data_IF_901356565769
#
_entry.id   IF_901356565769
#
_cell.length_a   1.000
_cell.length_b   1.000
_cell.length_c   1.000
_cell.angle_alpha   90.00
_cell.angle_beta   90.00
_cell.angle_gamma   90.00
#
_symmetry.space_group_name_H-M   'P 1'
#
loop_
_entity.id
_entity.type
_entity.pdbx_description
1 polymer ?
#
# COMPACT_ATOMS: atom_id res chain seq x y z
N UNK A 1 83.07 31.15 -20.71
CA UNK A 1 82.40 31.64 -22.54
C UNK A 1 83.21 32.17 -23.01
N UNK A 2 83.88 32.22 -24.14
CA UNK A 2 83.44 31.34 -24.85
C UNK A 2 83.22 29.68 -24.94
N UNK A 3 83.45 28.77 -26.54
CA UNK A 3 82.78 28.40 -26.50
C UNK A 3 83.11 27.67 -28.05
N UNK A 4 82.57 26.19 -28.49
CA UNK A 4 82.70 24.96 -28.95
C UNK A 4 84.36 24.62 -29.38
N UNK A 5 84.34 23.78 -30.22
CA UNK A 5 83.85 22.61 -30.69
C UNK A 5 85.02 21.27 -30.92
N UNK A 6 84.41 19.93 -31.06
CA UNK A 6 84.81 18.85 -31.57
C UNK A 6 84.79 18.96 -33.05
N UNK A 7 85.09 18.71 -34.62
CA UNK A 7 85.19 16.93 -34.09
C UNK A 7 86.81 16.52 -35.24
N UNK A 8 86.67 14.51 -35.55
CA UNK A 8 87.31 14.12 -36.40
C UNK A 8 87.40 12.98 -35.92
N UNK A 9 86.71 11.72 -36.17
CA UNK A 9 85.89 10.95 -36.92
C UNK A 9 86.86 10.17 -37.96
N UNK A 10 86.57 8.83 -38.00
CA UNK A 10 86.83 7.54 -39.12
C UNK A 10 88.79 7.82 -38.48
N UNK A 11 89.03 5.90 -38.18
CA UNK A 11 88.43 4.95 -38.85
C UNK A 11 89.32 3.74 -37.89
N UNK A 12 89.11 2.34 -37.72
CA UNK A 12 87.95 1.01 -38.32
C UNK A 12 86.62 0.73 -36.98
N UNK A 13 86.35 -0.02 -37.05
CA UNK A 13 85.22 -1.11 -37.96
C UNK A 13 86.04 -2.48 -38.08
N UNK A 14 85.94 -3.58 -36.90
CA UNK A 14 86.11 -4.59 -37.48
C UNK A 14 85.72 -5.86 -36.01
N UNK A 15 84.37 -6.04 -35.77
CA UNK A 15 83.90 -7.15 -35.04
C UNK A 15 82.37 -6.97 -34.93
N UNK A 16 81.52 -7.64 -35.68
CA UNK A 16 80.22 -7.41 -36.13
C UNK A 16 79.80 -8.99 -36.45
N UNK A 17 79.00 -9.93 -36.45
CA UNK A 17 78.72 -11.61 -36.19
C UNK A 17 79.22 -11.89 -34.73
N UNK A 18 78.57 -13.41 -34.31
CA UNK A 18 77.11 -14.05 -33.93
C UNK A 18 77.51 -14.55 -33.15
N UNK A 19 75.82 -14.95 -32.42
CA UNK A 19 74.66 -14.16 -32.56
C UNK A 19 74.11 -14.31 -31.17
N UNK A 20 72.69 -13.96 -31.12
CA UNK A 20 71.83 -14.89 -29.82
C UNK A 20 70.99 -15.72 -30.34
N UNK A 21 70.63 -16.55 -29.40
CA UNK A 21 68.91 -17.02 -29.10
C UNK A 21 69.00 -17.60 -27.45
N UNK A 22 67.77 -16.67 -26.97
CA UNK A 22 66.54 -17.18 -26.28
C UNK A 22 67.37 -18.23 -25.15
N UNK A 23 67.16 -17.03 -23.41
CA UNK A 23 66.20 -17.64 -22.60
C UNK A 23 65.65 -16.79 -21.64
N UNK A 24 64.34 -17.12 -22.22
CA UNK A 24 63.31 -16.36 -20.97
C UNK A 24 62.78 -17.40 -19.87
N UNK A 25 63.95 -17.10 -19.15
CA UNK A 25 63.23 -17.90 -17.77
C UNK A 25 62.49 -16.97 -16.94
N UNK A 26 61.60 -16.92 -16.78
CA UNK A 26 60.20 -16.11 -15.68
C UNK A 26 60.92 -16.56 -14.56
N UNK A 27 61.13 -15.51 -13.40
CA UNK A 27 61.34 -15.73 -12.38
C UNK A 27 59.32 -15.40 -10.98
N UNK A 28 58.54 -16.41 -12.10
CA UNK A 28 57.45 -16.60 -10.99
C UNK A 28 57.75 -17.92 -10.25
N UNK A 29 58.07 -17.39 -9.16
CA UNK A 29 58.57 -18.01 -7.76
C UNK A 29 57.26 -18.66 -7.09
N UNK A 30 56.54 -19.61 -7.85
CA UNK A 30 55.64 -20.29 -6.96
C UNK A 30 56.22 -20.88 -6.01
N UNK A 31 56.19 -20.91 -4.45
CA UNK A 31 56.77 -21.87 -3.17
C UNK A 31 56.08 -22.86 -3.20
N UNK A 32 56.26 -24.13 -4.49
CA UNK A 32 55.80 -25.22 -4.12
C UNK A 32 56.69 -25.81 -3.27
N UNK A 33 56.66 -25.53 -1.80
CA UNK A 33 57.30 -26.28 -0.65
C UNK A 33 56.67 -27.63 -0.86
N UNK A 34 57.70 -29.14 -1.19
CA UNK A 34 57.08 -30.00 -1.52
C UNK A 34 56.21 -30.63 0.18
N UNK A 35 55.50 -30.98 -0.10
CA UNK A 35 54.48 -32.43 0.69
C UNK A 35 54.98 -32.15 1.89
N UNK A 36 56.47 -32.93 2.61
CA UNK A 36 56.53 -33.30 3.24
C UNK A 36 57.21 -32.30 4.57
N UNK A 37 57.65 -31.40 3.91
CA UNK A 37 57.63 -29.91 4.31
C UNK A 37 56.44 -29.34 5.23
N UNK A 38 55.65 -29.45 4.65
CA UNK A 38 54.06 -28.55 5.15
C UNK A 38 54.46 -28.67 6.67
N UNK A 39 54.41 -27.89 7.24
CA UNK A 39 53.83 -27.90 8.76
C UNK A 39 52.61 -28.20 9.41
N UNK A 40 52.70 -29.72 10.41
CA UNK A 40 51.15 -29.89 10.40
C UNK A 40 50.76 -29.64 12.11
N UNK A 41 49.28 -28.73 12.41
CA UNK A 41 48.95 -28.58 13.56
C UNK A 41 48.00 -29.50 13.68
N UNK A 42 47.85 -29.88 15.29
CA UNK A 42 46.06 -30.38 15.77
C UNK A 42 44.91 -29.99 15.24
N UNK A 43 43.58 -30.19 14.75
CA UNK A 43 42.71 -29.87 14.95
C UNK A 43 42.38 -29.05 16.14
N UNK A 44 41.75 -27.83 16.40
CA UNK A 44 40.87 -27.05 17.68
C UNK A 44 39.81 -28.45 18.12
N UNK A 45 39.26 -28.18 19.66
CA UNK A 45 38.40 -28.55 19.63
C UNK A 45 37.07 -28.16 19.31
N UNK A 46 37.13 -26.85 19.48
CA UNK A 46 35.68 -25.84 18.94
C UNK A 46 36.08 -24.98 17.30
N UNK A 47 35.22 -24.96 16.97
CA UNK A 47 34.95 -24.28 16.12
C UNK A 47 33.42 -22.94 15.84
N UNK A 48 34.09 -21.94 15.86
CA UNK A 48 33.23 -20.54 16.17
C UNK A 48 32.45 -20.46 17.66
N UNK A 49 33.26 -21.03 18.47
CA UNK A 49 32.65 -21.13 19.67
C UNK A 49 31.98 -22.17 20.15
N UNK A 50 31.71 -23.04 19.21
CA UNK A 50 30.97 -24.76 19.44
C UNK A 50 32.12 -26.06 19.23
N UNK A 51 31.72 -26.41 19.47
CA UNK A 51 32.32 -28.13 20.05
C UNK A 51 31.33 -29.06 18.99
N UNK A 52 31.97 -29.95 18.66
CA UNK A 52 31.90 -30.84 17.49
C UNK A 52 30.85 -31.42 17.92
N UNK A 53 30.30 -32.03 18.91
CA UNK A 53 28.68 -32.50 19.19
C UNK A 53 27.74 -31.11 19.30
N UNK A 54 27.84 -29.93 19.81
CA UNK A 54 27.48 -28.69 19.20
C UNK A 54 27.29 -28.63 17.76
N UNK A 55 27.97 -28.50 16.86
CA UNK A 55 27.86 -28.22 15.58
C UNK A 55 27.04 -29.12 14.85
N UNK A 56 26.68 -30.31 15.38
CA UNK A 56 26.15 -31.72 15.23
C UNK A 56 24.80 -31.07 15.57
N UNK A 57 24.24 -30.96 16.55
CA UNK A 57 23.16 -30.24 17.28
C UNK A 57 22.41 -29.21 16.34
N UNK A 58 23.20 -28.32 15.83
CA UNK A 58 23.17 -27.05 15.04
C UNK A 58 22.78 -27.73 13.53
N UNK A 59 22.96 -28.79 13.13
CA UNK A 59 22.68 -29.18 11.83
C UNK A 59 24.03 -28.82 10.77
N UNK A 60 25.38 -28.64 11.35
CA UNK A 60 26.48 -28.33 10.54
C UNK A 60 27.29 -28.93 10.24
N UNK A 61 26.73 -30.68 10.54
CA UNK A 61 27.96 -31.40 10.98
C UNK A 61 28.01 -32.22 9.01
N UNK A 62 28.47 -31.14 8.21
CA UNK A 62 28.96 -32.17 6.80
C UNK A 62 29.24 -31.00 6.33
N UNK A 63 30.15 -32.12 5.31
CA UNK A 63 31.74 -31.68 4.79
C UNK A 63 32.66 -31.43 5.32
N UNK A 64 33.03 -29.95 5.71
CA UNK A 64 34.51 -29.34 6.24
C UNK A 64 34.61 -30.25 7.36
N UNK A 65 33.08 -29.45 8.40
CA UNK A 65 32.87 -29.79 9.79
C UNK A 65 32.74 -31.38 9.95
N UNK A 66 33.02 -31.75 9.24
CA UNK A 66 32.48 -33.38 9.93
C UNK A 66 34.06 -34.12 9.67
N UNK A 67 34.98 -33.69 8.18
CA UNK A 67 35.94 -33.96 8.30
C UNK A 67 36.93 -33.43 9.54
N UNK A 68 37.00 -32.26 10.05
CA UNK A 68 38.04 -32.04 11.16
C UNK A 68 37.17 -32.75 12.65
N UNK A 69 35.67 -32.56 12.47
CA UNK A 69 35.29 -33.59 13.66
C UNK A 69 36.13 -35.14 13.76
N UNK A 70 35.88 -35.74 12.54
CA UNK A 70 36.85 -36.77 12.51
C UNK A 70 38.09 -37.06 12.49
N UNK A 71 38.81 -35.97 12.27
CA UNK A 71 40.08 -35.78 12.05
C UNK A 71 40.77 -35.63 13.62
N UNK A 72 39.91 -34.76 14.53
CA UNK A 72 39.69 -34.43 15.84
C UNK A 72 39.67 -35.58 16.83
N UNK A 73 38.83 -36.74 16.38
CA UNK A 73 38.37 -37.49 17.61
C UNK A 73 39.52 -38.89 16.90
N UNK A 74 40.15 -38.62 15.86
CA UNK A 74 41.06 -39.95 15.04
C UNK A 74 42.34 -38.97 15.96
N UNK A 75 42.64 -37.77 16.14
CA UNK A 75 43.81 -37.35 16.64
C UNK A 75 44.61 -36.99 15.75
N UNK A 76 44.41 -36.53 14.47
CA UNK A 76 44.96 -36.38 13.24
C UNK A 76 45.31 -34.86 13.02
N UNK A 77 47.04 -35.16 12.92
CA UNK A 77 47.86 -33.60 12.31
C UNK A 77 47.40 -33.65 11.07
N UNK A 78 46.60 -32.23 10.63
CA UNK A 78 46.12 -31.79 9.46
C UNK A 78 47.77 -30.75 9.10
N UNK A 79 48.08 -30.63 7.59
CA UNK A 79 48.79 -29.19 7.25
C UNK A 79 48.07 -28.15 7.71
N UNK A 80 48.83 -26.87 7.90
CA UNK A 80 48.54 -25.74 8.23
C UNK A 80 47.34 -25.53 7.35
N UNK A 81 47.74 -25.18 5.99
CA UNK A 81 47.62 -24.70 4.83
C UNK A 81 45.81 -25.45 4.31
N UNK A 82 45.85 -26.81 4.32
CA UNK A 82 44.66 -27.38 4.34
C UNK A 82 43.41 -26.93 5.48
N UNK A 83 44.28 -26.55 6.75
CA UNK A 83 43.05 -26.60 8.24
C UNK A 83 42.90 -24.90 8.02
N UNK A 84 44.04 -24.36 8.05
CA UNK A 84 43.46 -22.83 8.52
C UNK A 84 42.64 -22.01 7.18
N UNK A 85 43.00 -22.15 5.57
CA UNK A 85 42.49 -21.69 4.55
C UNK A 85 41.30 -22.65 3.85
N UNK A 86 40.70 -23.39 4.22
CA UNK A 86 40.15 -24.34 3.59
C UNK A 86 39.37 -24.95 4.52
N UNK A 87 39.62 -25.50 5.93
CA UNK A 87 38.35 -26.14 6.17
C UNK A 87 37.59 -25.63 7.75
N UNK A 88 38.77 -24.93 8.14
CA UNK A 88 38.02 -23.97 9.18
C UNK A 88 37.87 -22.85 8.43
N UNK A 89 37.73 -22.19 7.53
CA UNK A 89 36.65 -20.96 6.95
C UNK A 89 35.49 -21.59 6.45
N UNK A 90 35.49 -22.88 5.94
CA UNK A 90 34.42 -23.32 5.60
C UNK A 90 33.10 -23.81 6.45
N UNK A 91 34.30 -24.37 7.70
CA UNK A 91 32.93 -25.08 9.04
C UNK A 91 32.59 -23.92 9.58
N UNK A 92 33.03 -22.52 9.64
CA UNK A 92 32.71 -21.32 10.20
C UNK A 92 31.65 -21.15 9.61
N UNK A 93 31.34 -20.42 8.26
CA UNK A 93 30.92 -20.26 7.00
C UNK A 93 29.54 -21.49 7.16
N UNK A 94 29.24 -22.32 7.12
CA UNK A 94 28.62 -23.39 7.73
C UNK A 94 28.09 -23.37 8.95
N UNK A 95 28.28 -23.29 10.23
CA UNK A 95 28.10 -22.81 11.27
C UNK A 95 26.98 -21.44 11.02
N UNK A 96 27.53 -20.58 10.53
CA UNK A 96 27.12 -19.47 10.34
C UNK A 96 25.38 -19.71 9.58
N UNK A 97 25.79 -20.34 8.68
CA UNK A 97 24.59 -20.84 7.63
C UNK A 97 23.28 -21.46 8.09
N UNK A 98 24.00 -22.27 9.29
CA UNK A 98 23.07 -22.99 9.91
C UNK A 98 22.42 -22.30 11.24
N UNK A 99 23.13 -21.38 11.54
CA UNK A 99 22.63 -20.65 12.56
C UNK A 99 21.20 -19.47 11.78
N UNK A 100 21.53 -19.06 11.15
CA UNK A 100 20.36 -18.15 10.17
C UNK A 100 19.38 -18.54 9.42
N UNK A 101 19.62 -20.36 9.13
CA UNK A 101 18.73 -21.00 8.90
C UNK A 101 17.82 -21.33 10.37
N UNK A 102 18.34 -21.34 11.64
CA UNK A 102 17.51 -21.58 12.87
C UNK A 102 16.61 -20.51 13.46
N UNK A 103 17.36 -19.40 13.34
CA UNK A 103 16.70 -18.02 12.95
C UNK A 103 15.27 -17.85 12.45
N UNK A 104 15.51 -18.19 11.71
CA UNK A 104 14.70 -17.98 9.70
C UNK A 104 13.84 -18.73 10.43
N UNK A 105 13.68 -19.97 10.65
CA UNK A 105 12.63 -21.14 11.12
C UNK A 105 11.99 -20.63 12.40
N UNK A 106 12.85 -20.14 13.18
CA UNK A 106 11.92 -19.38 14.35
C UNK A 106 11.09 -18.62 14.38
N UNK A 107 10.83 -17.30 13.61
CA UNK A 107 10.39 -16.37 12.87
C UNK A 107 9.15 -16.96 11.83
N UNK A 108 9.78 -17.68 11.07
CA UNK A 108 8.68 -18.22 10.39
C UNK A 108 6.74 -19.28 11.50
N UNK A 109 7.77 -19.98 12.48
CA UNK A 109 6.86 -20.13 13.38
C UNK A 109 6.15 -19.40 14.06
N UNK A 110 6.99 -18.15 14.55
CA UNK A 110 6.49 -17.39 15.33
C UNK A 110 4.83 -16.17 14.30
N UNK A 111 5.49 -16.08 12.80
CA UNK A 111 4.69 -15.48 11.78
C UNK A 111 3.08 -16.63 12.12
N UNK A 112 3.30 -18.03 11.59
CA UNK A 112 2.80 -18.92 11.49
C UNK A 112 1.53 -18.65 12.55
N UNK A 113 2.17 -18.97 13.97
CA UNK A 113 1.63 -18.75 15.21
C UNK A 113 0.03 -17.81 15.23
N UNK A 114 0.96 -16.43 14.47
CA UNK A 114 0.58 -15.78 14.84
C UNK A 114 -0.72 -15.36 13.88
N UNK A 115 -0.53 -15.97 12.60
CA UNK A 115 -1.80 -16.18 11.33
C UNK A 115 -2.52 -17.03 12.08
N UNK A 116 -2.29 -17.85 12.36
CA UNK A 116 -3.76 -18.93 12.82
C UNK A 116 -4.44 -18.37 14.22
N UNK A 117 -4.18 -16.91 15.17
CA UNK A 117 -4.68 -16.51 15.57
C UNK A 117 -5.84 -15.70 14.95
N UNK A 118 -5.11 -14.94 14.36
CA UNK A 118 -5.93 -13.74 13.47
C UNK A 118 -6.83 -14.39 12.51
N UNK A 119 -6.59 -16.05 12.02
CA UNK A 119 -7.66 -16.27 10.90
C UNK A 119 -8.41 -16.94 12.32
N UNK A 120 -8.16 -17.53 13.03
CA UNK A 120 -9.21 -17.79 14.22
C UNK A 120 -10.36 -17.14 14.69
N UNK A 121 -10.17 -15.72 14.99
CA UNK A 121 -10.94 -15.06 15.25
C UNK A 121 -11.97 -14.76 14.05
N UNK A 122 -11.37 -14.29 13.08
CA UNK A 122 -12.05 -13.82 11.67
C UNK A 122 -13.02 -14.73 11.30
N UNK A 123 -13.08 -16.01 11.98
CA UNK A 123 -13.57 -17.21 11.45
C UNK A 123 -15.06 -16.93 12.49
N UNK A 124 -14.57 -16.76 14.21
CA UNK A 124 -15.67 -16.76 14.62
C UNK A 124 -16.50 -15.46 14.43
N UNK A 125 -15.65 -13.99 14.32
CA UNK A 125 -16.89 -13.15 13.67
C UNK A 125 -17.80 -13.32 12.82
N UNK A 126 -17.30 -14.11 11.95
CA UNK A 126 -17.89 -14.49 10.28
C UNK A 126 -19.45 -15.28 10.97
N UNK A 127 -18.99 -16.62 12.11
CA UNK A 127 -19.78 -17.47 12.43
C UNK A 127 -20.84 -16.69 13.51
N UNK A 128 -20.56 -15.53 14.51
CA UNK A 128 -21.63 -14.85 15.01
C UNK A 128 -22.88 -13.93 13.91
N UNK A 129 -21.70 -13.27 12.97
CA UNK A 129 -22.53 -12.53 12.09
C UNK A 129 -23.61 -13.27 11.38
N UNK A 130 -23.01 -14.61 10.92
CA UNK A 130 -23.89 -15.27 10.60
C UNK A 130 -24.93 -15.91 10.99
N UNK A 131 -24.85 -15.91 12.89
CA UNK A 131 -26.07 -16.26 13.92
C UNK A 131 -26.64 -15.02 14.23
N UNK A 132 -26.47 -13.59 13.80
CA UNK A 132 -27.08 -12.44 13.80
C UNK A 132 -27.70 -12.12 12.78
N UNK A 133 -27.88 -13.15 11.39
CA UNK A 133 -28.54 -12.73 10.70
C UNK A 133 -29.46 -14.02 10.42
N UNK A 134 -29.33 -15.13 10.72
CA UNK A 134 -29.87 -16.59 10.72
C UNK A 134 -31.63 -16.00 12.26
N UNK A 135 -30.83 -15.42 12.82
CA UNK A 135 -32.04 -14.83 14.05
C UNK A 135 -33.07 -13.83 13.54
N UNK A 136 -32.04 -12.86 12.79
CA UNK A 136 -33.08 -11.57 12.16
C UNK A 136 -33.97 -12.68 11.50
N UNK A 137 -33.84 -13.34 10.35
CA UNK A 137 -34.42 -14.17 9.19
C UNK A 137 -35.93 -14.97 10.31
N UNK A 138 -35.48 -15.61 11.18
CA UNK A 138 -36.31 -16.41 11.85
C UNK A 138 -37.12 -15.24 12.61
N UNK A 139 -36.75 -14.28 13.09
CA UNK A 139 -37.45 -13.17 13.75
C UNK A 139 -38.97 -12.41 12.64
N UNK A 140 -38.27 -12.62 10.99
CA UNK A 140 -38.99 -12.19 10.09
C UNK A 140 -40.28 -13.48 9.65
N UNK A 141 -40.41 -14.53 9.96
CA UNK A 141 -40.56 -15.54 9.24
C UNK A 141 -42.57 -15.35 9.84
N UNK A 142 -42.49 -15.59 11.36
CA UNK A 142 -43.78 -15.57 11.94
C UNK A 142 -44.37 -14.19 11.10
N UNK A 143 -44.36 -13.00 11.27
CA UNK A 143 -44.84 -11.85 10.61
C UNK A 143 -44.96 -12.13 8.92
N UNK A 144 -45.12 -12.74 8.22
CA UNK A 144 -45.07 -12.87 6.93
C UNK A 144 -45.86 -13.66 6.39
N UNK A 145 -46.67 -14.73 7.26
CA UNK A 145 -47.78 -15.25 6.98
C UNK A 145 -49.08 -14.91 6.86
N UNK A 146 -49.89 -14.05 7.40
CA UNK A 146 -50.84 -13.87 8.20
C UNK A 146 -51.33 -12.16 7.93
N UNK A 147 -50.89 -11.98 6.83
CA UNK A 147 -50.90 -10.63 6.43
C UNK A 147 -50.25 -9.98 5.37
N UNK A 148 -50.87 -10.77 3.92
CA UNK A 148 -50.12 -10.57 2.65
C UNK A 148 -50.81 -9.38 1.80
N UNK A 149 -52.32 -9.64 1.77
CA UNK A 149 -52.78 -8.71 1.12
C UNK A 149 -53.28 -7.46 1.39
N UNK A 150 -53.65 -7.46 2.74
CA UNK A 150 -54.34 -6.25 3.44
C UNK A 150 -53.06 -5.22 3.71
N UNK A 151 -51.40 -5.99 3.92
CA UNK A 151 -50.44 -5.23 4.18
C UNK A 151 -49.88 -5.12 2.89
N UNK A 152 -49.87 -5.30 1.62
CA UNK A 152 -49.85 -4.83 0.15
C UNK A 152 -50.22 -3.22 -0.09
N UNK A 153 -51.60 -3.59 0.06
CA UNK A 153 -52.28 -2.27 -0.27
C UNK A 153 -52.06 -1.22 1.10
N UNK A 154 -52.15 -1.77 2.00
CA UNK A 154 -52.11 -0.75 3.43
C UNK A 154 -50.21 -0.35 3.00
N UNK A 155 -49.14 -1.01 2.42
CA UNK A 155 -47.54 -0.57 2.25
C UNK A 155 -47.63 0.53 0.99
N UNK A 156 -48.05 0.19 0.02
CA UNK A 156 -48.53 0.77 -0.62
C UNK A 156 -49.38 2.00 -0.93
N UNK A 157 -50.06 2.33 -0.19
CA UNK A 157 -50.20 3.34 0.43
C UNK A 157 -49.68 4.38 1.78
N UNK A 158 -49.19 2.93 2.42
CA UNK A 158 -47.88 4.26 3.19
C UNK A 158 -46.40 4.46 2.52
N UNK A 159 -46.43 3.64 1.53
CA UNK A 159 -45.18 3.91 0.81
C UNK A 159 -46.02 5.40 -0.28
N UNK A 160 -46.86 5.69 -0.49
CA UNK A 160 -47.48 6.96 -1.30
C UNK A 160 -47.10 8.13 -0.42
N UNK A 161 -48.41 7.73 1.08
CA UNK A 161 -47.84 8.86 1.76
C UNK A 161 -46.67 9.42 2.21
N UNK A 162 -45.77 8.37 2.02
CA UNK A 162 -44.69 8.85 2.68
C UNK A 162 -44.38 9.60 1.79
N UNK A 163 -44.04 9.38 0.41
CA UNK A 163 -43.57 10.26 -0.88
C UNK A 163 -44.44 11.53 -1.05
N UNK A 164 -45.51 11.30 -0.77
CA UNK A 164 -46.33 12.79 -0.50
C UNK A 164 -45.96 13.26 0.30
N UNK A 165 -45.63 13.32 1.38
CA UNK A 165 -45.09 14.50 2.19
C UNK A 165 -43.73 14.57 2.39
N UNK A 166 -42.88 13.69 1.57
CA UNK A 166 -41.27 13.98 1.31
C UNK A 166 -41.14 14.51 0.03
N UNK A 167 -42.52 14.80 -0.70
CA UNK A 167 -42.96 15.71 -2.19
C UNK A 167 -43.03 17.05 -1.24
N UNK A 168 -43.79 17.31 -0.46
CA UNK A 168 -44.61 18.08 0.00
C UNK A 168 -43.44 19.20 1.32
N UNK A 169 -42.71 18.31 1.78
CA UNK A 169 -41.69 18.82 2.47
C UNK A 169 -40.27 19.44 1.42
N UNK A 170 -40.15 18.72 0.21
CA UNK A 170 -39.09 19.35 -0.84
C UNK A 170 -39.63 20.96 -1.27
N UNK A 171 -41.01 21.36 -1.34
CA UNK A 171 -41.62 21.94 -1.87
C UNK A 171 -42.10 23.18 -0.80
N UNK A 172 -42.24 22.57 0.32
CA UNK A 172 -42.34 23.84 1.66
C UNK A 172 -40.64 24.19 2.13
N UNK A 173 -39.61 23.43 1.93
CA UNK A 173 -38.15 24.32 1.52
C UNK A 173 -37.65 25.48 1.67
N UNK A 174 -37.46 26.53 2.61
CA UNK A 174 -37.06 27.77 2.43
C UNK A 174 -36.47 28.37 1.87
N UNK A 175 -35.08 27.70 1.21
CA UNK A 175 -34.76 27.84 -0.44
C UNK A 175 -35.14 28.46 -1.17
N UNK A 176 -36.50 27.57 -1.37
CA UNK A 176 -37.60 27.60 -2.77
C UNK A 176 -38.29 29.25 -2.63
N UNK A 177 -38.68 29.74 -1.40
CA UNK A 177 -38.45 31.01 -1.43
C UNK A 177 -37.67 32.19 -1.67
N UNK A 178 -36.26 31.79 -1.26
CA UNK A 178 -35.42 32.83 -1.17
C UNK A 178 -34.79 32.64 -2.80
N UNK A 179 -34.99 31.79 -3.61
CA UNK A 179 -34.79 31.37 -4.89
C UNK A 179 -35.51 31.96 -5.80
N UNK A 180 -37.07 32.27 -5.50
CA UNK A 180 -37.83 33.07 -6.43
C UNK A 180 -37.62 34.24 -7.63
N UNK A 181 -36.34 34.59 -7.65
CA UNK A 181 -35.62 35.12 -8.17
C UNK A 181 -34.38 34.94 -9.35
N UNK A 182 -34.04 33.83 -9.15
CA UNK A 182 -32.67 32.57 -9.43
C UNK A 182 -33.85 31.94 -10.50
N UNK A 183 -33.53 31.95 -11.83
CA UNK A 183 -33.82 30.93 -13.32
C UNK A 183 -33.71 29.09 -12.54
N UNK A 184 -34.63 28.49 -12.30
CA UNK A 184 -34.24 27.19 -12.24
C UNK A 184 -34.08 26.14 -13.22
N UNK A 185 -32.62 25.90 -13.56
CA UNK A 185 -32.28 25.42 -14.51
C UNK A 185 -31.27 24.00 -14.34
N UNK A 186 -31.55 22.92 -15.44
CA UNK A 186 -30.69 21.82 -15.22
C UNK A 186 -29.47 22.28 -14.44
N UNK A 187 -29.02 21.39 -13.26
CA UNK A 187 -27.99 21.22 -12.89
C UNK A 187 -26.73 20.53 -13.74
N UNK A 188 -25.19 20.62 -13.54
CA UNK A 188 -24.34 20.07 -14.31
C UNK A 188 -23.10 19.96 -13.21
N UNK A 189 -23.03 18.86 -13.16
CA UNK A 189 -20.97 18.68 -12.86
C UNK A 189 -19.91 19.09 -13.28
N UNK A 190 -20.17 19.00 -14.40
CA UNK A 190 -19.02 19.11 -15.37
C UNK A 190 -20.00 20.24 -16.90
N UNK A 191 -19.38 21.17 -17.77
CA UNK A 191 -19.81 21.39 -18.62
C UNK A 191 -20.21 20.87 -19.46
N UNK A 192 -21.71 21.34 -20.15
CA UNK A 192 -21.75 20.30 -21.20
C UNK A 192 -22.75 18.28 -21.09
N UNK A 193 -23.02 18.47 -19.00
CA UNK A 193 -23.19 17.07 -18.67
C UNK A 193 -24.47 17.75 -17.97
N UNK A 194 -26.06 17.97 -18.06
CA UNK A 194 -26.98 18.14 -17.36
C UNK A 194 -27.56 17.24 -16.53
N UNK A 195 -27.85 17.47 -15.13
CA UNK A 195 -28.21 15.58 -14.32
C UNK A 195 -29.77 15.90 -14.85
N UNK A 196 -30.36 14.87 -13.95
CA UNK A 196 -31.60 15.09 -14.24
C UNK A 196 -32.24 16.12 -13.09
N UNK A 197 -31.84 16.71 -12.71
CA UNK A 197 -31.85 17.72 -11.38
C UNK A 197 -31.65 19.23 -11.23
N UNK A 198 -32.46 19.43 -11.22
CA UNK A 198 -32.94 21.31 -11.09
C UNK A 198 -31.82 21.94 -10.37
N UNK A 199 -31.57 22.87 -10.58
CA UNK A 199 -31.07 23.96 -8.91
C UNK A 199 -31.78 23.89 -7.62
N UNK A 200 -32.72 24.48 -7.98
CA UNK A 200 -33.78 24.34 -7.23
C UNK A 200 -34.01 23.61 -6.60
N UNK A 201 -33.83 22.20 -7.07
CA UNK A 201 -34.38 20.23 -6.58
C UNK A 201 -33.00 19.69 -5.53
N UNK A 202 -31.81 20.38 -6.45
CA UNK A 202 -30.60 20.03 -5.65
C UNK A 202 -31.07 20.75 -4.27
N UNK A 203 -30.87 21.64 -3.76
CA UNK A 203 -30.92 23.21 -2.92
C UNK A 203 -32.08 22.56 -1.80
N UNK A 204 -33.26 22.19 -2.23
CA UNK A 204 -34.31 21.75 -1.74
C UNK A 204 -34.39 20.48 -0.83
N UNK A 205 -33.26 19.41 -1.46
CA UNK A 205 -32.45 18.14 -1.10
C UNK A 205 -32.09 18.21 -0.17
N UNK A 206 -31.06 19.02 -0.11
CA UNK A 206 -30.17 19.52 0.81
C UNK A 206 -30.84 19.97 2.27
N UNK A 207 -31.47 21.11 2.33
CA UNK A 207 -32.32 21.55 3.61
C UNK A 207 -33.03 20.79 3.93
N UNK A 208 -33.78 19.16 3.10
CA UNK A 208 -34.66 18.37 3.39
C UNK A 208 -33.75 17.31 4.17
N UNK A 209 -32.57 17.03 3.80
CA UNK A 209 -31.42 15.79 4.78
C UNK A 209 -31.20 16.48 5.74
N UNK A 210 -30.58 17.75 5.18
CA UNK A 210 -29.43 18.20 6.78
C UNK A 210 -30.06 20.29 6.92
N UNK A 211 -31.28 19.87 7.76
CA UNK A 211 -32.17 20.89 8.41
C UNK A 211 -31.10 22.15 9.12
N UNK A 212 -31.24 23.03 8.85
CA UNK A 212 -30.86 24.61 9.09
C UNK A 212 -30.68 25.76 9.68
N UNK A 213 -30.25 26.34 10.47
CA UNK A 213 -30.85 27.63 10.95
C UNK A 213 -31.14 29.07 9.90
N UNK A 214 -30.71 28.61 8.28
CA UNK A 214 -31.26 30.36 7.46
C UNK A 214 -29.52 29.62 7.01
N UNK A 215 -29.95 30.50 5.29
CA UNK A 215 -28.98 30.83 4.20
C UNK A 215 -28.46 32.51 4.23
N UNK A 216 -27.16 32.07 3.70
CA UNK A 216 -26.46 33.70 2.84
C UNK A 216 -26.27 32.72 1.58
N UNK A 217 -26.83 33.80 0.65
CA UNK A 217 -27.05 34.09 -0.63
C UNK A 217 -26.33 35.29 -1.54
N UNK A 218 -25.63 34.81 -2.40
CA UNK A 218 -24.60 35.98 -3.04
C UNK A 218 -24.79 35.88 -4.53
N UNK A 219 -25.87 36.08 -5.03
CA UNK A 219 -26.33 36.13 -6.57
C UNK A 219 -26.01 37.26 -7.23
N UNK A 220 -25.54 36.49 -8.42
CA UNK A 220 -24.94 37.60 -9.58
C UNK A 220 -25.53 37.45 -10.72
N UNK A 221 -25.30 37.78 -12.14
CA UNK A 221 -26.07 37.43 -13.39
C UNK A 221 -25.85 36.00 -13.55
N UNK A 222 -24.72 35.51 -13.67
CA UNK A 222 -24.25 34.42 -13.90
C UNK A 222 -23.47 33.51 -12.68
N UNK A 223 -23.52 33.81 -11.92
CA UNK A 223 -22.96 33.14 -10.28
C UNK A 223 -24.07 33.21 -9.59
N UNK A 224 -23.91 32.15 -8.35
CA UNK A 224 -24.84 31.73 -6.97
C UNK A 224 -23.54 30.90 -6.08
N UNK A 225 -23.84 31.70 -5.24
CA UNK A 225 -23.15 31.06 -3.60
C UNK A 225 -24.43 31.08 -3.08
N UNK A 226 -24.35 29.48 -2.49
CA UNK A 226 -25.44 29.55 -1.28
C UNK A 226 -24.74 28.72 0.07
N UNK A 227 -24.76 29.25 0.89
CA UNK A 227 -24.13 28.72 2.26
C UNK A 227 -25.39 28.48 3.34
N UNK A 228 -25.55 27.06 3.52
CA UNK A 228 -26.51 26.64 4.75
C UNK A 228 -25.71 27.16 5.82
N UNK A 229 -26.30 27.56 6.74
CA UNK A 229 -26.12 27.90 8.45
C UNK A 229 -26.24 27.02 9.31
N UNK A 230 -25.09 26.25 10.50
CA UNK A 230 -25.41 25.59 11.16
C UNK A 230 -26.69 24.61 10.46
N UNK A 231 -26.14 23.72 9.62
CA UNK A 231 -26.88 22.38 9.22
C UNK A 231 -26.87 21.14 10.34
N UNK A 232 -27.71 20.27 10.49
CA UNK A 232 -27.76 19.45 11.21
C UNK A 232 -27.18 18.05 10.36
N UNK A 233 -25.19 17.77 11.05
CA UNK A 233 -25.26 16.51 10.85
C UNK A 233 -24.92 15.47 12.05
N UNK A 234 -24.80 14.39 11.48
CA UNK A 234 -24.33 13.34 12.51
C UNK A 234 -22.83 13.55 13.70
N UNK A 235 -22.38 14.86 13.05
CA UNK A 235 -20.93 15.26 13.36
C UNK A 235 -21.03 16.46 14.52
N UNK A 236 -21.93 17.21 14.11
CA UNK A 236 -22.01 18.35 14.69
C UNK A 236 -22.16 19.31 13.50
N UNK A 237 -22.73 20.84 14.37
CA UNK A 237 -23.89 21.92 13.14
C UNK A 237 -22.87 22.25 12.41
N UNK A 238 -22.35 22.15 11.22
CA UNK A 238 -21.61 22.91 9.93
C UNK A 238 -21.95 23.74 9.06
N UNK A 239 -21.33 24.29 8.28
CA UNK A 239 -21.95 25.12 6.96
C UNK A 239 -21.83 23.93 5.75
N UNK A 240 -22.52 24.26 5.36
CA UNK A 240 -22.75 23.65 3.61
C UNK A 240 -22.68 24.59 2.52
N UNK A 241 -21.63 25.09 2.19
CA UNK A 241 -21.61 25.79 0.98
C UNK A 241 -21.37 25.62 -1.08
N UNK A 242 -22.06 25.86 -1.46
CA UNK A 242 -22.68 25.47 -2.95
C UNK A 242 -22.38 26.29 -3.96
N UNK A 243 -21.13 26.58 -5.00
CA UNK A 243 -20.76 27.41 -5.84
C UNK A 243 -21.13 26.89 -7.22
N UNK A 244 -22.41 27.89 -8.00
CA UNK A 244 -22.93 27.93 -9.03
C UNK A 244 -22.38 28.78 -9.99
N UNK A 245 -21.95 28.41 -11.42
CA UNK A 245 -21.90 29.24 -12.74
C UNK A 245 -22.64 28.91 -13.85
N UNK A 246 -23.45 29.95 -13.98
CA UNK A 246 -24.52 29.51 -15.34
C UNK A 246 -23.41 29.37 -16.61
N UNK A 247 -24.63 28.35 -17.27
CA UNK A 247 -23.13 28.06 -18.85
C UNK A 247 -24.47 27.17 -19.30
N UNK A 248 -24.47 27.61 -21.34
CA UNK A 248 -25.33 27.07 -21.75
C UNK A 248 -26.61 26.73 -21.34
N UNK A 249 -27.62 27.19 -20.52
CA UNK A 249 -28.56 27.22 -20.12
C UNK A 249 -28.60 25.51 -19.20
N UNK A 250 -27.58 25.46 -18.47
CA UNK A 250 -27.23 24.82 -17.00
C UNK A 250 -26.69 25.60 -16.31
N UNK A 251 -27.02 25.56 -14.66
CA UNK A 251 -26.00 25.27 -13.38
C UNK A 251 -24.84 24.43 -13.30
N UNK A 252 -23.85 24.80 -13.28
CA UNK A 252 -22.93 23.88 -13.26
C UNK A 252 -22.27 24.28 -11.89
N UNK A 253 -22.25 23.10 -11.13
CA UNK A 253 -21.88 23.29 -9.34
C UNK A 253 -19.94 23.47 -9.61
N UNK A 254 -19.52 24.35 -9.25
CA UNK A 254 -18.03 24.69 -9.33
C UNK A 254 -17.36 24.40 -8.32
N UNK A 255 -17.99 24.67 -6.84
CA UNK A 255 -17.45 23.99 -5.90
C UNK A 255 -18.61 23.68 -4.89
N UNK A 256 -18.67 22.34 -4.01
CA UNK A 256 -19.26 21.96 -2.89
C UNK A 256 -18.55 21.38 -1.50
N UNK A 257 -18.78 22.42 -0.51
CA UNK A 257 -17.89 22.37 0.20
C UNK A 257 -19.19 21.93 1.68
N UNK A 258 -18.47 21.13 2.62
CA UNK A 258 -19.14 20.51 4.02
C UNK A 258 -18.26 20.54 4.59
N UNK A 259 -18.10 21.74 6.01
CA UNK A 259 -17.15 22.15 7.06
C UNK A 259 -15.64 22.12 6.23
N UNK A 260 -14.55 21.46 6.48
CA UNK A 260 -13.14 21.40 6.18
C UNK A 260 -12.86 20.44 4.94
N UNK A 261 -14.34 19.87 4.25
CA UNK A 261 -14.02 18.96 3.05
C UNK A 261 -14.80 19.69 1.67
N UNK A 262 -13.68 20.20 0.79
CA UNK A 262 -13.89 21.17 0.04
C UNK A 262 -13.58 20.36 -1.91
N UNK A 263 -14.83 19.99 -2.72
CA UNK A 263 -14.94 19.34 -3.96
C UNK A 263 -14.83 21.01 -5.13
N UNK A 264 -13.63 20.85 -5.72
CA UNK A 264 -13.36 21.32 -6.45
C UNK A 264 -13.47 20.65 -8.42
N UNK A 265 -12.92 19.49 -8.19
CA UNK A 265 -13.16 18.60 -8.94
C UNK A 265 -14.50 18.00 -9.39
N UNK A 266 -14.82 18.09 -10.62
CA UNK A 266 -16.25 17.58 -11.38
C UNK A 266 -16.55 16.02 -10.81
N UNK A 267 -15.38 14.96 -10.46
CA UNK A 267 -15.93 14.09 -10.40
C UNK A 267 -16.15 13.93 -8.62
N UNK A 268 -15.05 15.08 -7.94
CA UNK A 268 -15.27 14.90 -6.92
C UNK A 268 -16.75 15.74 -6.03
N UNK A 269 -17.04 16.61 -6.64
CA UNK A 269 -18.24 17.59 -6.48
C UNK A 269 -19.39 16.44 -6.61
N UNK A 270 -19.72 15.62 -8.01
CA UNK A 270 -20.90 14.40 -8.11
C UNK A 270 -20.55 13.86 -7.47
N UNK A 271 -19.45 13.21 -6.59
CA UNK A 271 -19.43 12.52 -5.48
C UNK A 271 -19.60 12.54 -4.38
N UNK A 272 -19.41 14.14 -3.80
CA UNK A 272 -19.51 14.47 -2.39
C UNK A 272 -21.09 14.91 -2.62
N UNK A 273 -21.76 15.16 -3.45
CA UNK A 273 -23.34 15.49 -3.81
C UNK A 273 -24.39 14.59 -3.77
N UNK A 274 -23.78 13.21 -4.28
CA UNK A 274 -23.98 11.82 -4.30
C UNK A 274 -24.41 10.99 -2.84
N UNK A 275 -23.36 11.65 -2.10
CA UNK A 275 -22.97 11.04 -0.70
C UNK A 275 -24.50 12.18 0.30
N UNK A 276 -23.94 13.25 0.02
CA UNK A 276 -25.27 14.04 0.68
C UNK A 276 -26.63 14.18 0.54
N UNK A 277 -27.11 13.38 -0.96
CA UNK A 277 -28.48 13.07 -1.46
C UNK A 277 -28.92 11.78 -1.30
N UNK A 278 -28.17 10.91 -0.81
CA UNK A 278 -27.71 9.73 -1.25
C UNK A 278 -29.17 8.82 -0.63
N UNK A 279 -30.04 9.19 0.79
CA UNK A 279 -30.71 8.70 1.33
C UNK A 279 -32.45 8.93 1.20
N UNK A 280 -32.17 10.57 1.29
CA UNK A 280 -33.68 11.21 0.99
C UNK A 280 -33.84 11.76 -0.44
N UNK A 281 -33.00 11.71 -1.34
CA UNK A 281 -32.97 11.99 -2.60
C UNK A 281 -32.85 11.22 -4.01
N UNK A 282 -33.74 10.18 -3.89
CA UNK A 282 -33.70 8.99 -5.02
C UNK A 282 -33.88 9.42 -6.39
N UNK A 283 -34.79 10.40 -6.91
CA UNK A 283 -34.52 10.84 -7.86
C UNK A 283 -34.01 11.61 -8.32
N UNK A 284 -32.86 12.14 -7.51
CA UNK A 284 -31.65 12.57 -7.96
C UNK A 284 -30.54 11.40 -8.38
N UNK A 285 -30.69 10.39 -8.70
CA UNK A 285 -29.99 9.08 -8.53
C UNK A 285 -29.80 8.56 -9.97
N UNK A 286 -30.96 8.57 -10.16
CA UNK A 286 -31.49 8.05 -11.65
C UNK A 286 -31.22 8.46 -12.68
N UNK A 287 -30.17 8.99 -13.08
CA UNK A 287 -29.82 9.74 -14.79
C UNK A 287 -28.68 9.75 -14.68
N UNK A 288 -27.08 8.83 -14.23
CA UNK A 288 -25.86 9.08 -14.91
C UNK A 288 -25.28 8.11 -13.88
#
# INVERSE_FOLDING_TARGET
MPYRSAPLFRYLVRCLLAAAPVLLAGCATSSFLPSFLQARQSVPDSVSGLSYPAIDRLGAMTGPCLALAEAHQNGRRITVTLLQQQWLPDCRRRIEQARARQEALQLTRAVEQAWRQVQAHGRAQQAERARLQARRQTLRQPAVKSGKNERAEASDTVSEQARRHHRERLRAATINELLRGVPDLPMAYTLGQPSSLSLTGFLSCLEVAYPNQGYEIEQRRDSLVVKALQADMLRGDVTIESHFSRAWGTWVLQQLSVAQVSASRARDRYRLARNLLADECPEALISG
#
